data_IF_232325289536
#
_entry.id   IF_232325289536
#
_cell.length_a   1.000
_cell.length_b   1.000
_cell.length_c   1.000
_cell.angle_alpha   90.00
_cell.angle_beta   90.00
_cell.angle_gamma   90.00
#
_symmetry.space_group_name_H-M   'P 1'
#
loop_
_entity.id
_entity.type
_entity.pdbx_description
1 polymer ?
#
# COMPACT_ATOMS: atom_id res chain seq x y z
N UNK A 1 -26.46 20.50 -22.80
CA UNK A 1 -27.22 21.96 -21.92
C UNK A 1 -27.48 21.92 -20.49
N UNK A 2 -26.35 21.90 -19.64
CA UNK A 2 -26.35 22.21 -18.30
C UNK A 2 -25.16 23.22 -17.94
N UNK A 3 -26.15 24.83 -18.15
CA UNK A 3 -25.25 26.18 -17.72
C UNK A 3 -25.11 26.12 -16.26
N UNK A 4 -23.64 26.05 -16.04
CA UNK A 4 -23.96 26.13 -14.04
C UNK A 4 -23.96 27.74 -14.65
N UNK A 5 -24.78 28.05 -13.83
CA UNK A 5 -24.62 29.60 -13.55
C UNK A 5 -23.68 30.34 -12.72
N UNK A 6 -23.00 31.05 -13.34
CA UNK A 6 -22.24 31.54 -12.77
C UNK A 6 -22.36 33.03 -12.27
N UNK A 7 -22.78 32.43 -10.75
CA UNK A 7 -23.11 32.95 -9.28
C UNK A 7 -22.48 33.89 -9.35
N UNK A 8 -22.77 34.89 -8.89
CA UNK A 8 -21.76 36.17 -8.45
C UNK A 8 -21.73 36.08 -6.67
N UNK A 9 -20.59 35.07 -6.14
CA UNK A 9 -20.13 34.86 -4.98
C UNK A 9 -19.68 36.23 -4.68
N UNK A 10 -19.72 37.14 -3.79
CA UNK A 10 -18.94 38.04 -3.17
C UNK A 10 -17.80 37.15 -2.88
N UNK A 11 -16.80 38.49 -3.29
CA UNK A 11 -15.03 38.27 -3.03
C UNK A 11 -15.04 38.16 -1.30
N UNK A 12 -15.85 38.51 -0.25
CA UNK A 12 -15.59 38.25 1.13
C UNK A 12 -16.29 36.18 1.16
N UNK A 13 -17.15 36.09 0.52
CA UNK A 13 -17.45 34.82 0.29
C UNK A 13 -16.14 33.83 -0.20
N UNK A 14 -15.88 34.30 -1.63
CA UNK A 14 -14.55 33.62 -2.03
C UNK A 14 -13.38 33.27 -0.98
N UNK A 15 -13.33 33.91 -0.56
CA UNK A 15 -12.16 34.26 0.52
C UNK A 15 -12.13 33.54 1.84
N UNK A 16 -13.68 33.48 2.33
CA UNK A 16 -13.55 32.71 3.44
C UNK A 16 -13.53 31.19 3.17
N UNK A 17 -13.93 30.93 2.09
CA UNK A 17 -14.01 29.78 1.56
C UNK A 17 -12.30 29.16 1.04
N UNK A 18 -11.87 29.78 0.81
CA UNK A 18 -10.69 29.51 0.89
C UNK A 18 -9.46 29.78 1.85
N UNK A 19 -9.71 30.60 2.92
CA UNK A 19 -9.55 30.45 3.94
C UNK A 19 -9.68 29.49 5.16
N UNK A 20 -11.15 28.77 4.97
CA UNK A 20 -11.68 27.74 5.43
C UNK A 20 -10.47 25.95 4.98
N UNK A 21 -10.55 26.16 3.64
CA UNK A 21 -9.64 25.24 2.64
C UNK A 21 -8.37 25.49 3.37
N UNK A 22 -7.90 26.47 3.44
CA UNK A 22 -6.31 26.36 4.15
C UNK A 22 -5.98 26.23 5.31
N UNK A 23 -7.04 26.54 6.52
CA UNK A 23 -7.99 26.24 7.50
C UNK A 23 -7.43 24.78 8.38
N UNK A 24 -8.58 24.48 7.14
CA UNK A 24 -8.40 22.40 7.31
C UNK A 24 -7.63 21.71 6.80
N UNK A 25 -7.01 22.44 5.74
CA UNK A 25 -5.76 21.72 5.37
C UNK A 25 -4.43 21.63 6.21
N UNK A 26 -4.38 22.61 7.21
CA UNK A 26 -3.20 23.04 8.27
C UNK A 26 -3.35 22.10 9.30
N UNK A 27 -5.06 22.05 9.50
CA UNK A 27 -5.38 20.96 10.51
C UNK A 27 -5.12 19.38 10.21
N UNK A 28 -5.05 19.04 9.02
CA UNK A 28 -5.24 18.03 8.72
C UNK A 28 -4.14 17.20 8.08
N UNK A 29 -3.05 18.16 8.04
CA UNK A 29 -1.26 18.13 8.25
C UNK A 29 -0.68 17.69 9.68
N UNK A 30 -1.22 18.85 10.63
CA UNK A 30 -0.67 18.66 12.13
C UNK A 30 -1.53 17.01 12.69
N UNK A 31 -2.81 16.54 12.38
CA UNK A 31 -3.26 15.45 12.66
C UNK A 31 -2.36 14.13 11.67
N UNK A 32 -2.02 14.54 10.86
CA UNK A 32 -1.63 13.16 9.85
C UNK A 32 0.30 13.42 10.20
N UNK A 33 0.99 14.38 11.09
CA UNK A 33 2.28 14.35 11.34
C UNK A 33 2.15 13.33 12.63
N UNK A 34 0.98 14.01 13.84
CA UNK A 34 0.84 13.25 14.82
C UNK A 34 0.71 11.58 15.04
N UNK A 35 0.39 11.51 13.88
CA UNK A 35 -0.17 9.90 13.70
C UNK A 35 0.83 9.28 13.26
N UNK A 36 1.87 9.95 12.30
CA UNK A 36 2.94 9.14 11.90
C UNK A 36 4.00 8.85 12.85
N UNK A 37 4.18 10.63 14.03
CA UNK A 37 4.54 10.33 15.12
C UNK A 37 4.07 9.00 16.06
N UNK A 38 3.27 8.78 16.19
CA UNK A 38 3.02 7.82 16.83
C UNK A 38 3.04 6.28 16.32
N UNK A 39 2.68 5.63 14.62
CA UNK A 39 3.06 4.72 14.51
C UNK A 39 5.31 4.90 14.47
N UNK A 40 5.71 5.82 14.55
CA UNK A 40 7.21 5.42 14.36
C UNK A 40 7.52 5.09 15.80
N UNK A 41 6.66 6.19 16.77
CA UNK A 41 6.92 5.45 18.36
C UNK A 41 6.49 4.00 18.67
N UNK A 42 5.46 3.24 18.22
CA UNK A 42 4.62 1.90 18.27
C UNK A 42 5.80 0.51 17.53
N UNK A 43 6.07 1.47 15.82
CA UNK A 43 7.33 0.75 15.16
C UNK A 43 8.36 1.44 14.84
N UNK A 44 9.41 0.73 16.05
CA UNK A 44 10.82 1.57 15.66
C UNK A 44 11.05 0.79 13.94
N UNK A 45 10.75 -0.34 13.35
CA UNK A 45 11.42 -0.80 11.81
C UNK A 45 10.66 -0.59 11.19
N UNK A 46 10.33 1.16 11.26
CA UNK A 46 9.49 1.71 9.99
C UNK A 46 10.63 2.23 9.57
N UNK A 47 11.25 1.76 7.92
CA UNK A 47 12.85 2.45 7.54
C UNK A 47 12.11 3.99 7.05
N UNK A 48 10.64 4.68 6.19
CA UNK A 48 10.60 5.72 5.81
C UNK A 48 8.67 6.05 5.92
N UNK A 49 8.92 7.08 5.74
CA UNK A 49 7.03 7.44 5.53
C UNK A 49 6.88 8.22 4.80
N UNK A 50 6.42 8.55 3.21
CA UNK A 50 5.99 8.98 2.32
C UNK A 50 4.65 9.69 2.28
N UNK A 51 4.23 10.60 2.21
CA UNK A 51 2.92 11.94 2.60
C UNK A 51 3.11 11.65 0.47
N UNK A 52 2.12 10.66 0.22
CA UNK A 52 1.83 10.85 -1.54
C UNK A 52 0.65 11.77 -1.84
N UNK A 53 -0.26 11.77 -0.92
CA UNK A 53 -1.28 13.01 -0.66
C UNK A 53 -2.03 13.49 0.42
N UNK A 54 -2.46 14.28 0.92
CA UNK A 54 -3.40 14.37 2.03
C UNK A 54 -4.42 14.03 2.31
N UNK A 55 -4.42 12.53 2.01
CA UNK A 55 -4.74 11.45 2.34
C UNK A 55 -4.36 9.76 1.66
N UNK A 56 -3.41 10.22 1.64
CA UNK A 56 -2.47 8.82 1.17
C UNK A 56 -1.31 8.62 1.63
N UNK A 57 -0.80 7.68 2.48
CA UNK A 57 0.75 7.67 3.18
C UNK A 57 1.02 6.24 3.13
N UNK A 58 2.40 6.44 2.74
CA UNK A 58 2.78 4.91 2.16
C UNK A 58 4.25 5.26 3.80
N UNK A 59 4.15 3.94 3.79
CA UNK A 59 4.55 3.23 4.83
C UNK A 59 5.92 2.25 4.42
N UNK A 60 7.02 2.51 4.06
CA UNK A 60 8.48 1.36 4.47
C UNK A 60 8.06 0.60 5.07
N UNK A 61 8.53 -0.62 5.24
CA UNK A 61 8.81 -1.47 6.41
C UNK A 61 9.23 -2.61 5.59
N UNK A 62 10.75 -2.94 6.66
CA UNK A 62 11.31 -4.33 6.55
C UNK A 62 9.97 -5.70 6.31
N UNK A 63 10.23 -6.83 5.99
CA UNK A 63 9.46 -7.63 5.82
C UNK A 63 9.21 -8.55 7.33
N UNK A 64 9.97 -8.48 7.93
CA UNK A 64 10.10 -8.48 9.39
C UNK A 64 8.83 -8.42 10.04
N UNK A 65 8.25 -6.80 9.55
CA UNK A 65 7.29 -6.33 10.55
C UNK A 65 6.03 -6.17 9.56
N UNK A 66 5.77 -7.00 8.58
CA UNK A 66 4.43 -6.98 7.84
C UNK A 66 3.80 -7.21 8.59
N UNK A 67 3.53 -8.28 9.22
CA UNK A 67 2.70 -9.08 10.11
C UNK A 67 1.97 -8.10 11.20
N UNK A 68 2.79 -7.68 11.96
CA UNK A 68 2.47 -6.61 13.23
C UNK A 68 1.67 -5.88 12.43
N UNK A 69 2.31 -4.99 11.63
CA UNK A 69 1.64 -3.78 11.38
C UNK A 69 0.43 -3.86 10.55
N UNK A 70 0.20 -5.42 9.55
CA UNK A 70 -0.94 -5.43 9.08
C UNK A 70 -1.98 -6.06 10.25
N UNK A 71 -1.34 -6.68 11.20
CA UNK A 71 -2.51 -6.63 12.78
C UNK A 71 -2.95 -5.94 13.35
N UNK A 72 -1.89 -4.67 13.21
CA UNK A 72 -2.37 -3.50 14.21
C UNK A 72 -3.75 -2.80 12.93
N UNK A 73 -3.15 -2.48 11.61
CA UNK A 73 -4.13 -2.04 10.98
C UNK A 73 -5.54 -2.30 10.81
N UNK A 74 -5.97 -3.86 10.39
CA UNK A 74 -6.57 -4.81 10.44
C UNK A 74 -7.14 -5.08 11.42
N UNK A 75 -7.21 -5.51 12.88
CA UNK A 75 -7.62 -6.00 13.95
C UNK A 75 -7.81 -4.79 14.77
N UNK A 76 -6.62 -3.63 15.39
CA UNK A 76 -6.72 -2.50 16.01
C UNK A 76 -7.46 -1.68 15.27
N UNK A 77 -7.06 -0.87 14.17
CA UNK A 77 -7.72 0.30 14.04
C UNK A 77 -9.17 -0.19 13.39
N UNK A 78 -8.80 -1.55 12.41
CA UNK A 78 -10.07 -1.29 11.50
C UNK A 78 -10.18 -0.75 10.39
N UNK A 79 -8.97 -0.89 9.93
CA UNK A 79 -9.26 -0.01 8.43
C UNK A 79 -9.31 -1.21 7.23
N UNK A 80 -10.09 -1.02 6.39
CA UNK A 80 -10.42 -1.90 5.31
C UNK A 80 -9.51 -2.21 4.17
N UNK A 81 -8.90 -3.74 4.21
CA UNK A 81 -7.93 -4.38 3.64
C UNK A 81 -8.72 -3.99 1.96
N UNK A 82 -7.94 -3.58 1.11
CA UNK A 82 -8.42 -3.48 -0.38
C UNK A 82 -7.73 -4.24 -1.36
N UNK A 83 -6.50 -4.31 -1.19
CA UNK A 83 -5.80 -4.78 -2.66
C UNK A 83 -4.22 -5.33 -2.11
N UNK A 84 -3.65 -5.95 -2.63
CA UNK A 84 -2.07 -6.00 -2.68
C UNK A 84 -1.72 -5.91 -4.49
N UNK A 85 -0.52 -5.05 -4.36
CA UNK A 85 -0.10 -5.04 -5.77
C UNK A 85 1.05 -5.40 -5.25
N UNK A 86 1.73 -6.13 -6.32
CA UNK A 86 3.45 -6.30 -6.40
C UNK A 86 3.88 -5.74 -7.86
N UNK A 87 4.70 -5.39 -7.81
CA UNK A 87 6.02 -5.11 -9.01
C UNK A 87 7.27 -5.30 -8.88
N UNK A 88 7.82 -5.68 -10.17
CA UNK A 88 9.54 -5.62 -10.45
C UNK A 88 9.67 -4.69 -10.53
N UNK A 89 10.65 -3.87 -9.84
CA UNK A 89 11.84 -2.35 -9.57
C UNK A 89 13.13 -2.91 -9.73
N UNK A 90 13.51 -1.90 -9.86
CA UNK A 90 15.47 -1.86 -10.21
C UNK A 90 16.04 -2.64 -9.13
N UNK A 91 15.66 -2.18 -7.98
CA UNK A 91 16.11 -2.78 -6.82
C UNK A 91 15.74 -3.93 -6.09
N UNK A 92 14.55 -4.47 -6.56
CA UNK A 92 13.85 -5.35 -5.84
C UNK A 92 12.19 -5.63 -6.25
N UNK A 93 11.71 -6.83 -6.00
CA UNK A 93 10.26 -6.60 -5.40
C UNK A 93 9.39 -6.29 -4.65
N UNK A 94 8.76 -5.00 -5.34
CA UNK A 94 7.79 -3.94 -4.25
C UNK A 94 6.58 -4.23 -4.05
N UNK A 95 6.14 -4.88 -3.09
CA UNK A 95 4.70 -5.65 -2.90
C UNK A 95 4.19 -4.09 -1.81
N UNK A 96 3.15 -3.87 -2.40
CA UNK A 96 2.43 -2.61 -1.74
C UNK A 96 0.68 -3.31 -1.35
N UNK A 97 0.81 -3.19 0.12
CA UNK A 97 -0.76 -3.65 0.60
C UNK A 97 -1.23 -2.83 0.93
N UNK A 98 -2.69 -2.81 0.36
CA UNK A 98 -3.71 -1.31 0.36
C UNK A 98 -4.97 -1.26 1.31
N UNK A 99 -4.56 -0.08 2.28
CA UNK A 99 -5.61 -0.29 3.45
C UNK A 99 -6.35 1.02 3.14
N UNK A 100 -7.14 0.97 3.77
CA UNK A 100 -8.64 2.29 3.71
C UNK A 100 -9.47 2.66 5.02
N UNK A 101 -9.44 3.42 5.65
CA UNK A 101 -10.24 4.16 6.71
C UNK A 101 -11.21 4.37 5.68
N UNK A 102 -12.32 3.56 6.28
CA UNK A 102 -13.67 4.14 6.21
C UNK A 102 -14.22 5.68 6.79
N UNK A 103 -13.95 5.78 8.07
CA UNK A 103 -14.11 6.96 8.45
C UNK A 103 -13.47 8.45 8.23
N UNK A 104 -12.36 8.65 7.75
CA UNK A 104 -11.53 9.45 7.27
C UNK A 104 -11.55 9.84 5.99
N UNK A 105 -11.70 8.42 5.20
CA UNK A 105 -11.40 8.19 3.87
C UNK A 105 -9.68 8.39 3.93
N UNK A 106 -9.17 7.53 4.32
CA UNK A 106 -7.53 7.75 4.55
C UNK A 106 -7.02 6.82 3.62
N UNK A 107 -5.88 6.66 3.11
CA UNK A 107 -5.68 5.37 2.34
C UNK A 107 -4.15 5.12 3.01
N UNK A 108 -3.99 3.84 3.24
CA UNK A 108 -2.28 3.79 3.89
C UNK A 108 -2.09 2.19 3.26
N UNK A 109 -0.75 2.86 2.48
CA UNK A 109 0.06 1.61 2.03
C UNK A 109 1.05 1.28 2.68
N UNK A 110 1.35 0.38 2.62
CA UNK A 110 2.63 -0.72 3.44
C UNK A 110 3.23 -1.28 2.10
N UNK A 111 4.52 -0.76 1.84
CA UNK A 111 5.17 -1.13 1.18
C UNK A 111 6.62 -1.75 1.55
N UNK A 112 6.47 -2.89 1.14
CA UNK A 112 7.80 -3.90 1.23
C UNK A 112 8.98 -4.06 0.46
N UNK A 113 10.08 -3.84 0.36
CA UNK A 113 10.90 -4.21 -0.86
C UNK A 113 11.92 -5.58 -0.26
N UNK A 114 11.88 -6.40 -1.52
CA UNK A 114 12.17 -8.12 -1.51
C UNK A 114 13.28 -7.86 -2.33
N UNK A 115 14.47 -8.63 -1.86
CA UNK A 115 15.57 -8.83 -2.86
C UNK A 115 14.90 -10.00 -3.86
N UNK A 116 16.30 -9.48 -5.16
CA UNK A 116 15.60 -10.36 -6.45
C UNK A 116 16.01 -11.64 -6.01
N UNK A 117 17.02 -11.68 -5.53
CA UNK A 117 17.65 -13.25 -5.44
C UNK A 117 17.03 -14.10 -4.17
N UNK A 118 16.25 -13.58 -3.43
CA UNK A 118 15.60 -14.54 -2.89
C UNK A 118 14.13 -13.93 -2.22
N UNK A 119 13.30 -13.76 -3.20
CA UNK A 119 11.94 -13.13 -2.79
C UNK A 119 11.05 -13.84 -1.74
N UNK A 120 11.38 -13.96 -0.60
CA UNK A 120 10.38 -14.27 0.57
C UNK A 120 9.71 -13.54 1.67
N UNK A 121 8.23 -13.40 2.01
CA UNK A 121 7.92 -12.34 2.93
C UNK A 121 6.87 -13.34 3.64
N UNK A 122 6.23 -13.12 4.68
CA UNK A 122 5.33 -13.47 5.52
C UNK A 122 4.12 -13.70 5.03
N UNK A 123 3.15 -14.38 5.00
CA UNK A 123 1.77 -14.31 4.16
C UNK A 123 0.92 -13.55 5.21
N UNK A 124 -0.32 -12.32 4.65
CA UNK A 124 -0.96 -11.75 5.32
C UNK A 124 -2.19 -12.49 5.27
N UNK A 125 -2.12 -13.93 4.78
CA UNK A 125 -4.00 -14.68 4.66
C UNK A 125 -4.00 -14.51 5.90
N UNK A 126 -3.38 -15.46 6.92
CA UNK A 126 -3.45 -15.54 8.09
C UNK A 126 -4.59 -14.47 9.60
N UNK A 127 -3.89 -13.52 8.83
CA UNK A 127 -4.94 -11.83 9.39
C UNK A 127 -6.13 -11.30 8.53
N UNK A 128 -5.67 -11.49 7.34
CA UNK A 128 -6.69 -11.21 5.82
C UNK A 128 -6.94 -12.03 5.41
N UNK A 129 -8.09 -12.97 5.43
CA UNK A 129 -8.65 -14.14 4.90
C UNK A 129 -8.48 -13.65 2.91
N UNK A 130 -8.98 -12.11 3.06
CA UNK A 130 -9.20 -11.64 1.36
C UNK A 130 -8.07 -11.56 0.59
N UNK A 131 -6.66 -11.78 1.37
CA UNK A 131 -5.50 -11.47 0.68
C UNK A 131 -5.18 -12.84 0.10
N UNK A 132 -5.47 -14.23 -0.09
CA UNK A 132 -5.12 -15.44 0.15
C UNK A 132 -5.29 -15.26 -1.84
N UNK A 133 -6.33 -14.76 -2.55
CA UNK A 133 -6.54 -14.79 -4.22
C UNK A 133 -4.99 -14.18 -4.74
N UNK A 134 -5.10 -12.71 -3.66
CA UNK A 134 -3.87 -11.76 -4.74
C UNK A 134 -2.56 -12.91 -4.43
N UNK A 135 -2.04 -13.00 -3.20
CA UNK A 135 -1.18 -13.62 -3.15
C UNK A 135 -0.89 -14.40 -3.52
N UNK A 136 -1.49 -15.51 -4.02
CA UNK A 136 -1.13 -16.88 -5.16
C UNK A 136 -0.98 -16.39 -6.16
N UNK A 137 -1.45 -15.07 -6.79
CA UNK A 137 -1.34 -14.30 -8.14
C UNK A 137 -0.18 -13.82 -7.98
N UNK A 138 -0.01 -12.95 -7.09
CA UNK A 138 1.62 -12.47 -7.05
C UNK A 138 2.56 -13.96 -6.62
N UNK A 139 2.56 -14.98 -6.32
CA UNK A 139 3.49 -16.31 -6.40
C UNK A 139 3.19 -16.63 -7.82
N UNK A 140 2.21 -16.49 -8.56
CA UNK A 140 2.40 -17.14 -9.86
C UNK A 140 2.96 -16.38 -10.78
N UNK A 141 2.43 -14.76 -10.77
CA UNK A 141 3.24 -14.04 -11.91
C UNK A 141 4.68 -13.72 -11.86
N UNK A 142 5.43 -13.50 -10.32
CA UNK A 142 6.21 -12.84 -10.07
C UNK A 142 7.20 -14.07 -9.44
N UNK A 143 6.82 -14.87 -9.21
CA UNK A 143 7.77 -15.95 -8.06
C UNK A 143 8.36 -16.24 -6.98
N UNK A 144 6.93 -14.81 -6.15
CA UNK A 144 7.55 -13.95 -4.89
C UNK A 144 7.30 -15.70 -4.14
N UNK A 145 7.85 -15.75 -2.25
CA UNK A 145 7.54 -16.86 -2.08
C UNK A 145 6.58 -16.40 -0.67
N UNK A 146 5.33 -16.40 -0.55
CA UNK A 146 4.73 -16.43 0.42
C UNK A 146 4.91 -17.44 1.61
N UNK A 147 5.25 -17.32 3.04
CA UNK A 147 5.79 -18.05 3.83
C UNK A 147 4.19 -18.24 4.88
N UNK A 148 4.16 -19.53 5.54
CA UNK A 148 2.84 -19.62 6.24
C UNK A 148 1.43 -19.33 5.51
N UNK A 149 1.76 -19.52 4.19
CA UNK A 149 0.21 -19.44 3.19
C UNK A 149 -0.63 -20.78 3.93
N UNK A 150 -1.69 -20.65 3.58
CA UNK A 150 -2.43 -21.72 3.85
C UNK A 150 -2.77 -22.73 2.82
N UNK A 151 -2.78 -22.07 1.33
CA UNK A 151 -2.55 -22.74 0.38
C UNK A 151 -1.93 -22.35 -0.85
N UNK A 152 -0.46 -22.55 -0.91
CA UNK A 152 0.59 -21.80 -1.52
C UNK A 152 0.18 -22.94 -3.14
N UNK A 153 -0.55 -22.97 -3.59
CA UNK A 153 -0.84 -23.82 -4.81
C UNK A 153 -0.87 -22.64 -6.13
N UNK A 154 -0.52 -23.11 -6.80
CA UNK A 154 -0.46 -22.49 -8.81
C UNK A 154 -2.45 -22.06 -8.44
N UNK A 155 -2.16 -20.99 -9.35
CA UNK A 155 -3.83 -20.62 -9.51
C UNK A 155 -3.58 -19.91 -10.73
N UNK A 156 -3.60 -19.17 -11.59
CA UNK A 156 -3.66 -18.60 -12.91
C UNK A 156 -3.22 -19.07 -14.03
N UNK A 157 -1.51 -19.60 -14.06
CA UNK A 157 -0.90 -20.17 -15.16
C UNK A 157 -1.16 -21.64 -15.33
N UNK A 158 -1.48 -21.89 -16.43
CA UNK A 158 -1.94 -23.17 -16.98
C UNK A 158 -0.25 -24.40 -16.39
N UNK A 159 -1.01 -25.68 -15.88
CA UNK A 159 -0.35 -26.60 -16.01
C UNK A 159 1.17 -26.69 -16.72
N UNK A 160 0.79 -26.62 -17.95
CA UNK A 160 2.32 -26.74 -19.21
C UNK A 160 2.50 -25.39 -19.41
N UNK A 161 2.46 -24.60 -18.42
CA UNK A 161 3.80 -23.43 -18.32
C UNK A 161 4.85 -23.49 -17.83
N UNK A 162 6.10 -23.31 -18.51
CA UNK A 162 7.02 -24.16 -17.50
C UNK A 162 7.57 -23.35 -16.06
N UNK A 163 8.06 -24.62 -15.39
CA UNK A 163 8.52 -23.86 -13.97
C UNK A 163 9.44 -22.73 -13.96
N UNK A 164 9.29 -21.83 -13.45
CA UNK A 164 10.56 -21.26 -12.48
C UNK A 164 10.28 -19.80 -13.90
N UNK A 165 9.55 -20.02 -14.92
CA UNK A 165 9.14 -18.98 -15.93
C UNK A 165 7.98 -18.18 -15.42
N UNK A 166 8.22 -16.88 -15.03
CA UNK A 166 7.53 -15.62 -14.75
C UNK A 166 7.21 -14.52 -14.94
N UNK A 167 6.25 -14.22 -15.96
CA UNK A 167 5.40 -13.30 -17.02
C UNK A 167 5.85 -12.00 -16.14
N UNK A 168 6.06 -11.45 -15.32
CA UNK A 168 5.56 -10.42 -14.66
C UNK A 168 7.11 -9.85 -14.30
N UNK A 169 8.39 -10.64 -14.59
CA UNK A 169 9.32 -10.68 -14.13
C UNK A 169 10.21 -10.18 -15.25
N UNK A 170 10.80 -8.91 -15.03
CA UNK A 170 11.33 -7.42 -15.82
C UNK A 170 12.87 -8.44 -16.24
N UNK A 171 13.07 -8.17 -17.50
CA UNK A 171 14.75 -8.63 -17.59
C UNK A 171 15.36 -8.03 -17.80
N UNK A 172 16.08 -7.26 -16.76
CA UNK A 172 17.16 -6.10 -16.02
C UNK A 172 18.21 -6.63 -17.18
N UNK A 173 18.78 -5.64 -18.02
CA UNK A 173 20.04 -5.98 -18.57
C UNK A 173 21.20 -4.86 -17.46
N UNK A 174 22.17 -5.59 -17.47
CA UNK A 174 23.39 -5.21 -17.07
C UNK A 174 23.83 -3.82 -17.46
N UNK A 175 23.16 -3.07 -18.02
CA UNK A 175 23.22 -1.72 -18.63
C UNK A 175 22.81 -0.94 -18.12
N UNK A 176 21.71 -1.68 -17.30
CA UNK A 176 20.40 -0.64 -16.42
C UNK A 176 20.62 -0.34 -15.13
N UNK A 177 21.46 -1.19 -14.31
CA UNK A 177 21.87 -1.51 -13.03
C UNK A 177 22.88 -0.16 -12.77
#
# INVERSE_FOLDING_TARGET
>A
MLTFPAALLNRKQCWQVLLNFLIRNKELLMIIDEYIKELKEKFSSITKIDIFNKKRLMVYIPKETLLELTDHFFNDLKYRYQIVTAMDSKDGYEIIYHFSDDKTGWIMNINVLLPHDDPQVESITPVVYGAEWIEREIMDLLGIKFLNHPKPERFLMAESWPEGEYPLRRKFHKEDR
#
